data_IF_447026033889
#
_entry.id   IF_447026033889
#
_cell.length_a   1.000
_cell.length_b   1.000
_cell.length_c   1.000
_cell.angle_alpha   90.00
_cell.angle_beta   90.00
_cell.angle_gamma   90.00
#
_symmetry.space_group_name_H-M   'P 1'
#
loop_
_entity.id
_entity.type
_entity.pdbx_description
1 polymer ?
#
# COMPACT_ATOMS: atom_id res chain seq x y z
N UNK A 1 9.19 14.56 7.64
CA UNK A 1 9.14 13.14 8.58
C UNK A 1 8.75 13.03 10.00
N UNK A 2 9.41 13.80 10.65
CA UNK A 2 9.68 13.75 12.20
C UNK A 2 8.01 14.34 12.62
N UNK A 3 7.71 15.71 12.13
CA UNK A 3 6.85 15.83 12.74
C UNK A 3 5.53 15.57 11.97
N UNK A 4 5.35 15.17 10.70
CA UNK A 4 4.25 14.63 10.41
C UNK A 4 4.13 13.06 11.04
N UNK A 5 5.10 12.21 11.32
CA UNK A 5 5.06 11.11 12.60
C UNK A 5 4.54 11.65 13.78
N UNK A 6 4.76 12.31 14.14
CA UNK A 6 4.34 12.82 15.67
C UNK A 6 2.98 13.55 15.77
N UNK A 7 2.48 14.63 14.55
CA UNK A 7 1.33 14.79 14.97
C UNK A 7 0.10 14.11 14.39
N UNK A 8 0.37 12.65 13.31
CA UNK A 8 -0.39 11.67 13.49
C UNK A 8 -0.49 10.33 14.58
N UNK A 9 0.58 10.91 15.62
CA UNK A 9 0.25 10.24 16.52
C UNK A 9 -0.41 10.58 17.61
N UNK A 10 -0.46 11.83 17.53
CA UNK A 10 -0.88 13.22 19.17
C UNK A 10 -2.41 13.51 18.25
N UNK A 11 -2.33 13.46 17.39
CA UNK A 11 -3.83 14.20 16.77
C UNK A 11 -4.41 13.31 15.50
N UNK A 12 -4.64 11.86 15.72
CA UNK A 12 -5.14 11.23 14.52
C UNK A 12 -6.53 11.91 13.80
N UNK A 13 -6.59 12.18 12.86
CA UNK A 13 -8.12 12.07 11.96
C UNK A 13 -8.96 11.51 12.69
N UNK A 14 -9.90 11.52 13.29
CA UNK A 14 -11.27 11.19 13.70
C UNK A 14 -12.60 11.65 13.38
N UNK A 15 -11.96 12.49 12.34
CA UNK A 15 -13.73 13.48 12.03
C UNK A 15 -14.18 12.10 10.85
N UNK A 16 -13.76 11.59 10.27
CA UNK A 16 -14.30 10.09 9.74
C UNK A 16 -12.94 9.10 10.28
N UNK A 17 -13.60 8.59 11.14
CA UNK A 17 -12.79 6.89 11.43
C UNK A 17 -12.53 5.70 10.80
N UNK A 18 -13.82 6.05 9.21
CA UNK A 18 -14.10 4.77 8.44
C UNK A 18 -12.54 4.19 8.28
N UNK A 19 -11.66 5.00 7.76
CA UNK A 19 -10.01 4.58 6.75
C UNK A 19 -9.58 3.40 7.91
N UNK A 20 -9.72 3.64 9.36
CA UNK A 20 -9.27 3.29 10.33
C UNK A 20 -9.63 1.95 10.10
N UNK A 21 -10.20 1.14 9.61
CA UNK A 21 -10.88 -0.17 8.87
C UNK A 21 -10.90 -0.25 8.12
N UNK A 22 -10.14 0.37 7.15
CA UNK A 22 -10.21 0.20 5.67
C UNK A 22 -9.14 -0.06 5.26
N UNK A 23 -8.22 -0.77 4.28
CA UNK A 23 -7.03 -1.39 3.41
C UNK A 23 -6.90 -1.72 1.91
N UNK A 24 -5.95 -2.24 1.65
CA UNK A 24 -5.52 -2.38 0.42
C UNK A 24 -4.75 -3.40 0.44
N UNK A 25 -5.02 -4.59 -0.80
CA UNK A 25 -3.70 -5.55 -1.28
C UNK A 25 -3.59 -5.16 -2.82
N UNK A 26 -2.65 -4.93 -3.09
CA UNK A 26 -1.87 -5.16 -4.48
C UNK A 26 -1.14 -6.20 -4.79
N UNK A 27 -1.55 -7.06 -5.65
CA UNK A 27 -0.70 -8.59 -5.91
C UNK A 27 -0.12 -8.35 -7.34
N UNK A 28 0.45 -8.80 -7.66
CA UNK A 28 0.71 -9.81 -9.13
C UNK A 28 0.16 -10.67 -9.03
N UNK A 29 0.00 -11.54 -10.47
CA UNK A 29 -0.55 -12.84 -10.32
C UNK A 29 0.87 -13.80 -10.85
N UNK A 30 1.57 -13.67 -10.34
CA UNK A 30 2.75 -14.52 -10.63
C UNK A 30 2.90 -15.50 -9.21
N UNK A 31 3.07 -16.96 -9.82
CA UNK A 31 3.54 -18.34 -8.88
C UNK A 31 3.52 -19.38 -9.77
N UNK A 32 3.60 -19.79 -8.86
CA UNK A 32 3.10 -20.54 -7.63
C UNK A 32 4.76 -20.27 -6.75
N UNK A 33 4.60 -19.67 -5.33
CA UNK A 33 5.52 -19.87 -4.44
C UNK A 33 6.11 -20.87 -3.86
N UNK A 34 6.65 -21.14 -2.97
CA UNK A 34 7.49 -22.22 -2.60
C UNK A 34 5.75 -22.95 -1.15
N UNK A 35 5.52 -22.35 -0.90
CA UNK A 35 3.86 -22.47 -0.26
C UNK A 35 2.57 -22.99 -1.55
N UNK A 36 2.88 -23.01 -2.62
CA UNK A 36 2.50 -23.26 -3.80
C UNK A 36 0.89 -22.02 -4.07
N UNK A 37 0.75 -21.22 -3.61
CA UNK A 37 -0.07 -20.17 -3.59
C UNK A 37 0.49 -19.10 -4.61
N UNK A 38 -0.24 -18.31 -5.75
CA UNK A 38 0.07 -17.21 -6.47
C UNK A 38 0.20 -16.64 -5.43
N UNK A 39 0.81 -14.84 -5.71
CA UNK A 39 0.60 -14.06 -4.95
C UNK A 39 -0.29 -12.95 -4.91
N UNK A 40 -1.39 -12.95 -5.56
CA UNK A 40 -2.99 -12.67 -5.55
C UNK A 40 -4.22 -13.72 -4.45
N UNK A 41 -3.41 -14.96 -4.52
CA UNK A 41 -3.97 -15.50 -4.05
C UNK A 41 -3.41 -15.67 -2.29
N UNK A 42 -2.01 -15.46 -2.33
CA UNK A 42 -1.68 -15.03 -0.76
C UNK A 42 -2.24 -14.09 -0.25
N UNK A 43 -2.63 -12.66 -1.30
CA UNK A 43 -3.10 -11.58 -0.81
C UNK A 43 -4.28 -11.94 -0.79
N UNK A 44 -5.09 -12.67 -0.85
CA UNK A 44 -6.56 -12.86 -0.42
C UNK A 44 -6.73 -13.43 0.65
N UNK A 45 -5.93 -14.40 1.01
CA UNK A 45 -5.83 -15.14 2.38
C UNK A 45 -5.38 -14.30 3.58
N UNK A 46 -4.60 -13.05 3.17
CA UNK A 46 -4.30 -11.95 3.70
C UNK A 46 -5.76 -11.26 4.05
N UNK A 47 -6.32 -10.83 2.82
CA UNK A 47 -8.05 -9.81 3.11
C UNK A 47 -8.73 -10.26 4.08
N UNK A 48 -8.47 -12.10 3.63
CA UNK A 48 -9.57 -12.82 4.67
C UNK A 48 -9.00 -12.86 6.03
N UNK A 49 -8.19 -12.59 7.05
CA UNK A 49 -7.88 -12.72 8.11
C UNK A 49 -8.10 -10.82 8.27
N UNK A 50 -7.79 -10.04 7.63
CA UNK A 50 -8.15 -8.80 7.91
C UNK A 50 -9.70 -8.70 8.48
N UNK A 51 -10.52 -8.67 7.35
CA UNK A 51 -11.86 -8.32 7.07
C UNK A 51 -12.26 -9.93 8.62
N UNK A 52 -11.80 -11.03 8.97
CA UNK A 52 -12.10 -11.82 10.23
C UNK A 52 -11.85 -10.81 11.20
N UNK A 53 -10.77 -9.89 11.36
CA UNK A 53 -10.14 -8.78 12.52
C UNK A 53 -10.82 -7.47 12.93
N UNK A 54 -12.02 -7.72 11.53
CA UNK A 54 -13.62 -6.42 11.83
C UNK A 54 -12.86 -5.48 11.07
N UNK A 55 -11.93 -5.64 9.87
CA UNK A 55 -11.77 -4.37 8.95
C UNK A 55 -13.46 -4.59 8.26
N UNK A 56 -13.62 -3.26 7.61
CA UNK A 56 -14.67 -3.12 7.11
C UNK A 56 -14.73 -3.47 5.50
N UNK A 57 -13.36 -2.92 4.76
CA UNK A 57 -13.26 -3.58 3.71
C UNK A 57 -11.91 -3.34 3.26
N UNK A 58 -11.40 -4.45 2.72
CA UNK A 58 -9.67 -4.44 1.54
C UNK A 58 -10.02 -5.07 0.07
N UNK A 59 -9.74 -3.18 -0.59
CA UNK A 59 -9.48 -3.45 -1.76
C UNK A 59 -8.63 -4.33 -2.91
N UNK A 60 -8.86 -4.61 -3.21
CA UNK A 60 -7.95 -6.10 -4.42
C UNK A 60 -7.69 -5.39 -5.91
N UNK A 61 -6.61 -4.82 -6.17
CA UNK A 61 -6.11 -4.21 -7.23
C UNK A 61 -5.12 -5.12 -7.27
N UNK A 62 -5.62 -6.36 -8.16
CA UNK A 62 -4.33 -7.60 -8.66
C UNK A 62 -4.39 -7.39 -10.18
N UNK A 63 -2.95 -8.14 -10.80
CA UNK A 63 -2.68 -8.17 -11.81
C UNK A 63 -3.82 -9.10 -12.40
N UNK A 64 -4.35 -9.94 -13.72
CA UNK A 64 -3.73 -8.81 -14.94
C UNK A 64 -4.72 -7.02 -15.01
N UNK A 65 -5.46 -7.17 -14.14
CA UNK A 65 -6.56 -6.00 -14.34
C UNK A 65 -6.78 -4.78 -13.35
N UNK A 66 -5.54 -4.82 -12.18
CA UNK A 66 -5.18 -3.75 -11.18
C UNK A 66 -4.62 -2.38 -12.22
N UNK A 67 -4.99 -1.22 -11.92
CA UNK A 67 -4.70 -0.52 -12.85
C UNK A 67 -4.09 1.02 -11.39
N UNK A 68 -2.89 1.72 -11.56
CA UNK A 68 -3.24 2.86 -10.65
C UNK A 68 -4.03 3.65 -10.44
N UNK A 69 -4.81 3.68 -10.95
CA UNK A 69 -6.08 5.15 -10.70
C UNK A 69 -7.01 4.45 -9.63
N UNK A 70 -7.09 3.16 -9.78
CA UNK A 70 -7.93 2.39 -8.84
C UNK A 70 -7.21 2.40 -7.07
N UNK A 71 -5.53 2.28 -7.44
CA UNK A 71 -4.88 2.25 -6.18
C UNK A 71 -4.96 3.51 -5.32
N UNK A 72 -4.68 4.72 -6.60
CA UNK A 72 -4.52 6.08 -6.54
C UNK A 72 -6.03 6.49 -5.47
N UNK A 73 -7.50 5.79 -5.86
CA UNK A 73 -8.82 6.31 -5.92
C UNK A 73 -8.80 5.58 -4.15
N UNK A 74 -8.25 4.49 -4.17
CA UNK A 74 -8.56 3.59 -2.61
C UNK A 74 -7.61 4.33 -1.46
N UNK A 75 -6.35 4.95 -1.95
CA UNK A 75 -5.53 5.61 -1.25
C UNK A 75 -6.15 7.07 -0.49
N UNK A 76 -6.51 7.75 -1.72
CA UNK A 76 -6.62 8.94 -1.31
C UNK A 76 -8.34 9.00 -0.90
N UNK A 77 -9.63 7.56 -0.58
CA UNK A 77 -10.09 7.83 0.23
C UNK A 77 -9.89 7.10 1.92
N UNK A 78 -8.82 6.98 1.89
CA UNK A 78 -8.41 6.82 2.80
C UNK A 78 -7.83 5.09 3.16
N UNK A 79 -6.81 4.70 3.56
CA UNK A 79 -6.43 3.81 4.17
C UNK A 79 -5.63 3.16 5.33
N UNK A 80 -6.03 2.32 6.38
CA UNK A 80 -5.16 2.32 7.69
C UNK A 80 -3.63 1.42 7.08
N UNK A 81 -4.08 0.21 5.85
CA UNK A 81 -2.91 -0.90 5.71
C UNK A 81 -3.20 -1.09 4.19
N UNK A 82 -1.75 -1.01 4.06
CA UNK A 82 -2.05 -1.05 2.24
C UNK A 82 -0.75 -2.85 2.32
N UNK A 83 -0.94 -3.76 1.72
CA UNK A 83 -0.24 -5.04 1.84
C UNK A 83 0.15 -5.01 0.11
N UNK A 84 1.31 -4.61 -0.41
CA UNK A 84 2.14 -5.09 -1.47
C UNK A 84 3.06 -6.81 -2.06
N UNK A 85 2.27 -7.00 -2.69
CA UNK A 85 3.37 -8.40 -3.12
C UNK A 85 3.56 -8.28 -4.50
N UNK A 86 4.81 -8.43 -5.11
CA UNK A 86 5.14 -8.09 -6.35
C UNK A 86 6.63 -7.67 -7.02
N UNK A 87 6.71 -7.25 -8.20
CA UNK A 87 8.14 -7.17 -8.46
C UNK A 87 8.51 -5.32 -8.26
N UNK A 88 9.48 -4.95 -7.87
CA UNK A 88 9.84 -3.56 -7.52
C UNK A 88 10.95 -3.09 -8.10
N UNK A 89 11.07 -1.81 -8.12
CA UNK A 89 12.24 -1.70 -8.21
C UNK A 89 12.86 -0.49 -7.50
N UNK A 90 13.90 0.91 -7.48
CA UNK A 90 13.96 1.79 -6.65
C UNK A 90 13.11 2.57 -6.60
N UNK A 91 12.39 2.66 -7.32
CA UNK A 91 11.49 4.07 -7.67
C UNK A 91 9.71 3.60 -7.80
N UNK A 92 9.20 2.52 -7.64
CA UNK A 92 8.26 2.09 -8.07
C UNK A 92 7.85 0.39 -7.56
N UNK A 93 6.20 -0.02 -7.70
CA UNK A 93 6.14 -1.09 -7.78
C UNK A 93 5.76 -1.76 -9.55
N UNK A 94 5.58 -2.63 -9.85
CA UNK A 94 5.91 -2.88 -10.56
C UNK A 94 3.69 -3.69 -11.14
N UNK A 95 3.74 -4.08 -10.20
CA UNK A 95 2.24 -5.17 -10.53
C UNK A 95 0.82 -4.78 -9.97
N UNK A 96 -0.29 -5.54 -10.04
CA UNK A 96 -1.39 -4.68 -9.55
C UNK A 96 -1.62 -3.01 -9.76
N UNK A 97 -0.91 -2.42 -8.72
CA UNK A 97 -1.06 -0.96 -9.00
C UNK A 97 0.14 -0.70 -8.70
N UNK A 98 1.11 -0.50 -10.37
CA UNK A 98 2.40 -0.28 -10.61
C UNK A 98 2.23 1.47 -10.21
N UNK A 99 2.51 1.99 -9.06
CA UNK A 99 2.88 2.71 -8.60
C UNK A 99 4.17 3.40 -8.77
N UNK A 100 4.61 4.74 -9.08
CA UNK A 100 5.86 5.50 -8.94
C UNK A 100 6.06 6.23 -8.16
N UNK A 101 7.23 6.71 -8.03
CA UNK A 101 7.30 8.16 -7.07
C UNK A 101 6.78 9.25 -7.27
N UNK A 102 6.56 9.32 -8.28
CA UNK A 102 5.64 10.70 -9.29
C UNK A 102 3.87 10.81 -8.30
N UNK A 103 3.70 9.42 -8.38
CA UNK A 103 2.22 8.62 -8.14
C UNK A 103 2.02 9.32 -6.63
N UNK A 104 3.29 8.16 -6.15
CA UNK A 104 3.11 8.45 -4.56
C UNK A 104 2.78 9.85 -4.33
N UNK A 105 3.76 11.09 -4.96
CA UNK A 105 3.82 12.64 -4.70
C UNK A 105 2.84 13.33 -4.70
N UNK A 106 1.63 12.80 -5.56
CA UNK A 106 0.92 13.17 -5.95
C UNK A 106 -0.88 12.93 -5.41
N UNK A 107 -0.82 11.69 -4.09
CA UNK A 107 -1.90 11.71 -3.42
C UNK A 107 -1.92 12.45 -2.51
N UNK A 108 -3.28 12.27 -2.09
CA UNK A 108 -3.78 13.16 -1.25
C UNK A 108 -4.51 13.34 -0.03
N UNK A 109 -4.42 12.16 0.14
CA UNK A 109 -4.41 11.38 1.59
C UNK A 109 -3.80 11.93 2.93
N UNK A 110 -4.02 13.42 3.04
CA UNK A 110 -2.84 13.61 4.23
C UNK A 110 -3.87 13.79 5.77
N UNK A 111 -2.98 13.10 6.31
CA UNK A 111 -3.17 12.63 7.61
C UNK A 111 -3.99 11.38 7.84
N UNK A 112 -4.69 9.89 6.58
CA UNK A 112 -4.88 9.23 6.82
C UNK A 112 -3.55 8.57 6.12
N UNK A 113 -2.54 8.02 6.75
CA UNK A 113 -1.42 7.55 6.46
C UNK A 113 -1.42 6.30 6.49
N UNK A 114 -1.23 5.50 5.70
CA UNK A 114 -1.21 3.64 5.94
C UNK A 114 -0.06 3.56 6.90
N UNK A 115 -0.31 2.16 7.06
CA UNK A 115 1.11 1.16 7.25
C UNK A 115 1.12 0.07 6.27
N UNK A 116 2.38 -0.04 5.59
CA UNK A 116 3.04 -0.10 4.41
C UNK A 116 3.38 -1.27 4.33
N UNK A 117 2.80 -2.64 4.18
CA UNK A 117 4.00 -3.99 3.86
C UNK A 117 4.25 -3.89 2.07
N UNK A 118 5.37 -3.76 1.70
CA UNK A 118 5.95 -3.67 0.81
C UNK A 118 6.83 -4.97 0.51
N UNK A 119 6.50 -6.11 -0.18
CA UNK A 119 7.07 -7.34 -0.28
C UNK A 119 7.76 -7.39 -1.65
N UNK A 120 8.48 -6.42 -2.29
CA UNK A 120 9.39 -6.32 -3.36
C UNK A 120 10.64 -6.06 -3.37
N UNK A 121 11.52 -6.10 -4.60
CA UNK A 121 12.86 -5.97 -4.54
C UNK A 121 12.81 -4.38 -4.79
N UNK A 122 14.08 -4.02 -4.45
CA UNK A 122 14.39 -2.90 -3.75
C UNK A 122 14.30 -1.62 -3.24
N UNK A 123 12.76 -1.26 -2.80
CA UNK A 123 12.35 -0.73 -2.80
C UNK A 123 13.03 0.22 -1.67
N UNK A 124 13.44 -0.27 -0.74
CA UNK A 124 14.25 0.50 0.47
C UNK A 124 15.64 0.38 0.20
N UNK A 125 16.35 0.26 -0.85
CA UNK A 125 17.61 1.10 -1.29
C UNK A 125 18.07 2.14 -1.15
N UNK A 126 17.90 2.91 -0.17
CA UNK A 126 18.39 3.54 0.84
C UNK A 126 19.94 4.37 0.44
N UNK A 127 20.58 3.42 -0.08
CA UNK A 127 21.63 4.52 -0.57
C UNK A 127 22.01 5.06 -1.80
N UNK A 128 20.84 5.00 -2.56
CA UNK A 128 20.90 5.54 -4.40
C UNK A 128 19.25 6.31 -4.49
N UNK A 129 19.60 8.09 -4.26
CA UNK A 129 19.01 8.77 -4.38
C UNK A 129 17.77 8.37 -3.27
N UNK A 130 16.75 9.11 -3.84
CA UNK A 130 15.30 9.08 -3.28
C UNK A 130 14.80 7.82 -3.71
N UNK A 131 14.59 6.26 -2.85
CA UNK A 131 14.23 4.99 -3.11
C UNK A 131 12.34 5.42 -2.95
N UNK A 132 11.57 4.48 -3.29
CA UNK A 132 10.24 4.26 -3.22
C UNK A 132 9.47 4.97 -1.78
N UNK A 133 10.00 3.55 -0.99
CA UNK A 133 10.27 3.51 0.35
C UNK A 133 10.04 4.66 1.55
N UNK A 134 11.28 5.79 0.87
CA UNK A 134 11.83 6.48 1.11
C UNK A 134 10.79 8.09 0.19
N UNK A 135 10.40 7.91 -0.45
CA UNK A 135 9.42 8.63 -1.02
C UNK A 135 8.03 8.67 -0.41
N UNK A 136 7.42 7.03 -0.19
CA UNK A 136 6.42 7.40 0.96
C UNK A 136 6.68 7.72 2.55
N UNK A 137 7.92 8.07 2.66
CA UNK A 137 7.87 8.16 4.00
C UNK A 137 7.88 10.08 4.26
N UNK A 138 8.43 10.37 2.74
CA UNK A 138 8.18 11.76 2.74
C UNK A 138 6.84 12.67 1.92
N UNK A 139 6.49 11.91 1.35
CA UNK A 139 5.55 12.46 0.82
C UNK A 139 4.65 13.06 1.70
N UNK A 140 3.86 14.51 1.30
CA UNK A 140 2.95 15.29 1.59
C UNK A 140 1.72 15.56 1.58
#
# INVERSE_FOLDING_TARGET
MVNRTISYERYPDIDDGSWYIEGAGFASNEGPGDDGEYDNEHMDIIRQKLLNYNYSDIEQVYDPSGTIAEGEVAINDGLSIINYTGHGSNGSWGNGCPMNNTNVNSLTNTGMWPWIWSVACVNGEFHIGTCFAETWLRAT
#
